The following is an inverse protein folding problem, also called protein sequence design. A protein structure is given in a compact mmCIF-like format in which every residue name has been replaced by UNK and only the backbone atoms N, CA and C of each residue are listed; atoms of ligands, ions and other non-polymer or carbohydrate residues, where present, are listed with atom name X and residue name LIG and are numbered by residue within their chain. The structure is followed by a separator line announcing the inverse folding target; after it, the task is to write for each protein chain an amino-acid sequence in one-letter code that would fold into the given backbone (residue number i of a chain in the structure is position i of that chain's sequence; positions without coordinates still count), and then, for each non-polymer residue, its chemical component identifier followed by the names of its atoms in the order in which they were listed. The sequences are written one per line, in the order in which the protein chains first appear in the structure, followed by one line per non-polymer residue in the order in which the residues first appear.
data_IF_666705418777
#
_entry.id   IF_666705418777
#
_cell.length_a   1.000
_cell.length_b   1.000
_cell.length_c   1.000
_cell.angle_alpha   90.00
_cell.angle_beta   90.00
_cell.angle_gamma   90.00
#
_symmetry.space_group_name_H-M   'P 1'
#
loop_
_entity.id
_entity.type
_entity.pdbx_description
1 polymer ?
#
# COMPACT_ATOMS: atom_id res chain seq x y z
N UNK A 1 -19.75 23.14 5.73
CA UNK A 1 -19.24 21.55 4.57
C UNK A 1 -18.25 21.48 4.12
N UNK A 2 -17.08 20.65 4.76
CA UNK A 2 -15.23 21.15 4.76
C UNK A 2 -15.23 19.91 3.50
N UNK A 3 -16.03 19.59 2.31
CA UNK A 3 -15.92 18.57 1.35
C UNK A 3 -15.31 19.97 0.41
N UNK A 4 -14.34 20.83 0.67
CA UNK A 4 -13.68 21.88 -0.47
C UNK A 4 -12.60 20.69 -1.30
N UNK A 5 -13.23 20.90 -2.91
CA UNK A 5 -12.30 20.14 -3.92
C UNK A 5 -13.23 18.14 -3.63
N UNK A 6 -13.22 17.94 -5.24
CA UNK A 6 -13.89 16.86 -5.83
C UNK A 6 -12.33 15.91 -5.82
N UNK A 7 -12.51 15.14 -6.09
CA UNK A 7 -11.27 13.78 -6.04
C UNK A 7 -11.63 13.03 -7.32
N UNK A 8 -11.18 12.85 -8.09
CA UNK A 8 -10.58 11.81 -9.56
C UNK A 8 -9.75 10.33 -8.90
N UNK A 9 -10.78 9.49 -8.87
CA UNK A 9 -10.20 8.21 -8.53
C UNK A 9 -10.09 7.70 -9.70
N UNK A 10 -9.12 6.64 -10.19
CA UNK A 10 -9.23 5.25 -11.37
C UNK A 10 -8.38 4.20 -10.25
N UNK A 11 -9.49 3.03 -10.85
CA UNK A 11 -8.87 1.44 -10.18
C UNK A 11 -7.81 0.79 -11.63
N UNK A 12 -6.75 0.76 -10.99
CA UNK A 12 -5.89 0.25 -12.39
C UNK A 12 -5.62 -1.68 -11.64
N UNK A 13 -5.89 -1.45 -10.35
CA UNK A 13 -5.38 -3.06 -9.66
C UNK A 13 -5.87 -3.73 -8.61
N UNK A 14 -6.80 -4.35 -8.74
CA UNK A 14 -7.35 -5.01 -6.82
C UNK A 14 -6.85 -6.72 -6.84
N UNK A 15 -6.52 -7.06 -5.60
CA UNK A 15 -6.71 -8.29 -5.24
C UNK A 15 -7.40 -8.20 -3.77
N UNK A 16 -7.16 -9.40 -3.08
CA UNK A 16 -7.32 -9.96 -1.66
C UNK A 16 -6.42 -9.12 -0.89
N UNK A 17 -5.16 -9.02 -1.53
CA UNK A 17 -4.27 -8.28 -0.63
C UNK A 17 -3.85 -6.98 -1.03
N UNK A 18 -4.77 -6.19 -2.38
CA UNK A 18 -4.20 -4.75 -2.35
C UNK A 18 -4.95 -4.49 -2.93
N UNK A 19 -5.70 -2.86 -2.90
CA UNK A 19 -6.24 -1.98 -4.12
C UNK A 19 -5.37 -0.85 -4.48
N UNK A 20 -5.18 -0.75 -5.77
CA UNK A 20 -4.33 0.28 -6.07
C UNK A 20 -5.31 1.27 -6.97
N UNK A 21 -5.44 2.60 -7.30
CA UNK A 21 -5.98 3.55 -7.29
C UNK A 21 -5.12 5.04 -8.03
N UNK A 22 -5.39 5.36 -9.12
CA UNK A 22 -4.63 6.50 -9.64
C UNK A 22 -5.39 7.80 -8.75
N UNK A 23 -5.14 8.71 -8.22
CA UNK A 23 -6.02 10.03 -7.73
C UNK A 23 -5.26 11.22 -8.15
N UNK A 24 -6.27 12.08 -8.73
CA UNK A 24 -5.60 13.33 -8.74
C UNK A 24 -7.26 14.44 -8.40
N UNK A 25 -6.69 15.57 -7.80
CA UNK A 25 -7.43 16.63 -7.20
C UNK A 25 -8.01 17.68 -8.45
N UNK A 26 -9.20 17.60 -8.86
CA UNK A 26 -9.92 18.35 -9.87
C UNK A 26 -9.25 19.32 -10.90
N UNK A 27 -8.60 19.67 -10.28
CA UNK A 27 -8.10 21.07 -10.77
C UNK A 27 -6.28 20.77 -10.89
N UNK A 28 -6.17 19.60 -10.61
CA UNK A 28 -4.84 19.43 -10.73
C UNK A 28 -4.23 18.43 -11.68
N UNK A 29 -3.20 18.67 -12.51
CA UNK A 29 -2.93 17.87 -14.03
C UNK A 29 -1.76 16.84 -12.99
N UNK A 30 -1.56 16.81 -11.75
CA UNK A 30 -0.55 15.86 -11.87
C UNK A 30 -1.65 14.95 -10.49
N UNK A 31 -1.07 13.30 -11.39
CA UNK A 31 -1.79 12.47 -10.42
C UNK A 31 -1.02 11.62 -9.96
N UNK A 32 -1.26 10.82 -9.08
CA UNK A 32 -0.77 10.02 -7.69
C UNK A 32 -0.94 8.93 -7.72
N UNK A 33 -0.32 7.82 -7.65
CA UNK A 33 -0.88 6.66 -7.18
C UNK A 33 -0.76 5.99 -5.68
N UNK A 34 -1.60 5.87 -5.60
CA UNK A 34 -2.41 5.06 -4.18
C UNK A 34 -2.58 3.53 -4.09
N UNK A 35 -1.54 3.02 -3.28
CA UNK A 35 -2.22 1.43 -3.33
C UNK A 35 -2.14 1.38 -1.73
N UNK A 36 -3.48 0.89 -1.65
CA UNK A 36 -3.85 0.02 -0.37
C UNK A 36 -3.91 -1.22 0.16
N UNK A 37 -2.91 -1.72 0.90
CA UNK A 37 -2.70 -3.11 1.03
C UNK A 37 -3.09 -4.08 2.23
N UNK A 38 -3.27 -5.08 2.06
CA UNK A 38 -3.61 -6.56 3.38
C UNK A 38 -2.24 -7.04 3.34
N UNK A 39 -1.57 -7.31 4.04
CA UNK A 39 -0.19 -8.02 4.00
C UNK A 39 -0.46 -9.25 4.19
N UNK A 40 0.35 -10.19 3.61
CA UNK A 40 0.49 -11.51 3.79
C UNK A 40 1.08 -12.03 5.56
N UNK A 41 -0.07 -12.91 5.94
CA UNK A 41 0.33 -12.90 7.39
C UNK A 41 1.38 -14.13 7.49
N UNK A 42 1.33 -15.40 6.62
CA UNK A 42 1.85 -16.37 6.34
C UNK A 42 3.35 -15.90 6.05
N UNK A 43 4.01 -15.23 6.91
CA UNK A 43 6.17 -15.03 7.03
C UNK A 43 6.66 -15.94 5.62
N UNK A 44 6.44 -16.88 5.61
CA UNK A 44 6.88 -17.94 4.23
C UNK A 44 6.50 -17.05 2.49
N UNK A 45 5.35 -16.43 2.79
CA UNK A 45 5.07 -15.58 1.23
C UNK A 45 5.05 -14.22 1.46
N UNK A 46 5.87 -14.03 2.46
CA UNK A 46 5.98 -12.50 2.72
C UNK A 46 6.88 -12.15 1.08
N UNK A 47 8.00 -12.95 1.05
CA UNK A 47 8.84 -12.24 0.09
C UNK A 47 7.91 -12.32 -1.50
N UNK A 48 6.98 -12.89 -1.91
CA UNK A 48 5.63 -12.63 -2.62
C UNK A 48 5.02 -11.78 -2.68
N UNK A 49 4.84 -11.68 -1.71
CA UNK A 49 3.47 -10.05 -1.27
C UNK A 49 4.86 -8.40 -1.27
N UNK A 50 6.24 -8.86 -1.15
CA UNK A 50 7.14 -7.49 -1.15
C UNK A 50 7.62 -7.46 -2.80
N UNK A 51 7.53 -8.35 -3.32
CA UNK A 51 7.64 -8.69 -4.80
C UNK A 51 6.61 -8.24 -5.72
N UNK A 52 5.22 -8.08 -5.12
CA UNK A 52 4.18 -7.81 -5.54
C UNK A 52 4.01 -6.03 -5.54
N UNK A 53 4.45 -5.40 -4.22
CA UNK A 53 4.59 -4.08 -3.97
C UNK A 53 5.70 -3.57 -4.82
N UNK A 54 7.00 -4.01 -4.81
CA UNK A 54 7.76 -3.96 -5.87
C UNK A 54 7.79 -3.38 -7.11
N UNK A 55 6.80 -4.32 -7.60
CA UNK A 55 5.89 -4.41 -8.98
C UNK A 55 5.54 -3.12 -9.48
N UNK A 56 4.52 -3.01 -8.22
CA UNK A 56 3.58 -1.94 -8.51
C UNK A 56 4.28 -0.68 -8.38
N UNK A 57 5.01 -0.65 -7.45
CA UNK A 57 6.20 0.32 -7.39
C UNK A 57 7.13 0.76 -8.81
N UNK A 58 7.40 -0.81 -9.81
CA UNK A 58 7.98 -0.11 -10.58
C UNK A 58 7.12 0.32 -12.33
N UNK A 59 5.50 0.28 -11.80
CA UNK A 59 4.89 0.44 -13.01
C UNK A 59 4.67 1.89 -13.08
N UNK A 60 5.00 3.01 -12.38
CA UNK A 60 4.54 4.28 -12.69
C UNK A 60 6.07 5.34 -12.09
N UNK A 61 5.95 6.13 -12.77
CA UNK A 61 7.31 7.65 -12.24
C UNK A 61 6.49 8.09 -11.59
N UNK A 62 5.18 8.46 -11.04
CA UNK A 62 3.89 9.32 -10.86
C UNK A 62 4.75 9.46 -8.74
N UNK A 63 4.17 10.54 -8.29
CA UNK A 63 3.96 10.57 -6.44
C UNK A 63 3.31 9.52 -6.21
N UNK A 64 3.87 8.60 -5.27
CA UNK A 64 3.08 7.29 -4.72
C UNK A 64 2.88 7.51 -3.11
N UNK A 65 1.87 6.74 -2.71
CA UNK A 65 1.47 6.69 -1.24
C UNK A 65 1.15 4.97 -1.10
N UNK A 66 1.58 4.34 -0.25
CA UNK A 66 1.18 2.89 0.21
C UNK A 66 1.04 3.36 1.34
N UNK A 67 0.03 2.38 1.77
CA UNK A 67 -0.86 2.23 3.44
C UNK A 67 -1.45 0.97 3.24
N UNK A 68 -1.69 0.65 4.57
CA UNK A 68 -2.68 -0.54 5.36
C UNK A 68 -1.64 -1.25 6.14
N UNK A 69 -2.73 -2.26 6.09
CA UNK A 69 -1.82 -3.89 7.19
C UNK A 69 -0.85 -4.01 6.18
N UNK A 70 0.17 -3.95 7.02
CA UNK A 70 1.25 -5.30 6.28
C UNK A 70 1.53 -6.62 6.87
N UNK A 71 1.05 -7.06 8.11
CA UNK A 71 0.95 -7.79 8.80
C UNK A 71 2.35 -8.48 8.87
N UNK A 72 3.34 -7.09 8.87
CA UNK A 72 5.19 -6.98 9.43
C UNK A 72 5.16 -6.05 10.47
N UNK A 73 5.96 -7.27 11.81
CA UNK A 73 6.40 -6.45 12.91
C UNK A 73 7.79 -6.22 12.13
N UNK A 74 8.18 -5.17 12.37
CA UNK A 74 9.04 -3.94 11.73
C UNK A 74 10.28 -4.17 13.06
N UNK A 75 9.73 -4.17 14.37
CA UNK A 75 10.50 -3.85 15.46
C UNK A 75 9.60 -5.00 16.55
N UNK A 76 10.35 -5.49 17.30
CA UNK A 76 10.04 -5.94 18.82
C UNK A 76 9.20 -5.36 19.39
N UNK A 77 8.87 -4.27 19.53
CA UNK A 77 8.45 -3.26 20.33
C UNK A 77 6.91 -3.04 19.96
N UNK A 78 6.68 -3.11 18.52
CA UNK A 78 5.49 -3.57 18.47
C UNK A 78 4.21 -4.35 18.47
N UNK A 79 5.23 -5.48 19.49
CA UNK A 79 4.60 -6.48 20.17
C UNK A 79 4.24 -6.96 21.71
N UNK A 80 3.41 -7.47 22.22
CA UNK A 80 3.45 -7.74 23.51
C UNK A 80 3.62 -9.44 23.52
N UNK A 81 4.83 -10.11 24.07
CA UNK A 81 4.81 -11.12 24.03
C UNK A 81 5.30 -11.76 22.53
N UNK A 82 5.28 -13.32 22.44
CA UNK A 82 5.39 -14.09 21.44
C UNK A 82 6.77 -14.64 21.26
N UNK A 83 7.34 -15.33 20.36
CA UNK A 83 8.65 -15.54 20.33
C UNK A 83 9.77 -14.18 19.84
N UNK A 84 11.00 -13.51 19.67
CA UNK A 84 11.43 -13.24 18.45
C UNK A 84 11.41 -13.14 17.63
N UNK A 85 11.11 -12.32 16.45
CA UNK A 85 11.46 -12.27 15.42
C UNK A 85 12.90 -12.84 14.69
N UNK A 86 13.27 -13.70 14.10
CA UNK A 86 14.38 -14.06 13.43
C UNK A 86 14.66 -13.09 12.73
N UNK A 87 15.95 -12.24 12.67
CA UNK A 87 16.20 -11.31 11.78
C UNK A 87 16.87 -12.44 10.56
#
# INVERSE_FOLDING_TARGET
MLWHKSVEVQLQSYSQSHIDVSIRLDESEEWWRCTVVYGEPDMSKRTEFLNLLRRLHRQSGRPRLCAGDFNEILEHKEKAGGPMRAE
#
